data_IF_255873307863
#
_entry.id   IF_255873307863
#
_cell.length_a   1.000
_cell.length_b   1.000
_cell.length_c   1.000
_cell.angle_alpha   90.00
_cell.angle_beta   90.00
_cell.angle_gamma   90.00
#
_symmetry.space_group_name_H-M   'P 1'
#
loop_
_entity.id
_entity.type
_entity.pdbx_description
1 polymer ?
#
# COMPACT_ATOMS: atom_id res chain seq x y z
N UNK A 1 -0.03 11.43 -7.69
CA UNK A 1 -0.33 11.12 -9.06
C UNK A 1 -1.77 10.81 -9.57
N UNK A 2 -2.75 11.24 -8.99
CA UNK A 2 -3.73 11.66 -9.20
C UNK A 2 -4.01 12.91 -9.92
N UNK A 3 -4.91 12.63 -11.22
CA UNK A 3 -4.19 13.35 -12.66
C UNK A 3 -3.52 12.42 -13.72
N UNK A 4 -3.12 12.11 -13.25
CA UNK A 4 -2.17 11.58 -15.03
C UNK A 4 -3.73 10.03 -15.38
N UNK A 5 -4.42 10.84 -15.77
CA UNK A 5 -5.96 10.02 -16.38
C UNK A 5 -6.06 10.94 -17.64
N UNK A 6 -6.45 10.46 -18.80
CA UNK A 6 -6.98 10.94 -19.86
C UNK A 6 -7.99 10.19 -20.43
N UNK A 7 -8.88 11.52 -20.42
CA UNK A 7 -10.84 11.02 -20.68
C UNK A 7 -10.79 10.35 -21.90
N UNK A 8 -12.03 9.48 -21.83
CA UNK A 8 -12.41 8.77 -23.26
C UNK A 8 -12.28 9.57 -24.48
N UNK A 9 -12.32 9.46 -25.72
CA UNK A 9 -12.14 10.83 -26.64
C UNK A 9 -11.38 11.69 -26.91
N UNK A 10 -10.24 12.11 -26.08
CA UNK A 10 -9.44 13.10 -25.90
C UNK A 10 -8.45 13.00 -27.02
N UNK A 11 -7.75 13.76 -27.55
CA UNK A 11 -6.84 13.79 -28.74
C UNK A 11 -5.73 12.62 -27.49
N UNK A 12 -5.05 13.25 -26.25
CA UNK A 12 -4.15 13.00 -25.81
C UNK A 12 -4.46 11.07 -25.34
N UNK A 13 -5.81 10.54 -25.20
CA UNK A 13 -5.65 9.33 -24.97
C UNK A 13 -5.42 8.69 -26.73
N UNK A 14 -5.98 9.46 -27.70
CA UNK A 14 -5.96 8.48 -28.94
C UNK A 14 -4.04 8.28 -29.15
N UNK A 15 -3.53 9.78 -28.58
CA UNK A 15 -2.18 9.79 -28.70
C UNK A 15 -1.37 8.17 -27.77
N UNK A 16 -1.81 8.39 -26.64
CA UNK A 16 -1.19 7.31 -26.09
C UNK A 16 -1.48 5.81 -26.23
N UNK A 17 -2.58 5.73 -27.03
CA UNK A 17 -3.36 4.01 -27.60
C UNK A 17 -2.34 4.04 -28.61
N UNK A 18 -2.08 4.87 -29.66
CA UNK A 18 -1.34 4.96 -30.93
C UNK A 18 0.34 4.46 -30.63
N UNK A 19 0.34 5.60 -29.76
CA UNK A 19 2.08 4.83 -28.61
C UNK A 19 1.84 3.57 -28.01
N UNK A 20 0.68 3.15 -27.21
CA UNK A 20 1.31 1.71 -26.84
C UNK A 20 0.97 0.62 -28.16
N UNK A 21 0.34 1.37 -28.99
CA UNK A 21 -0.02 -0.04 -30.22
C UNK A 21 1.36 -0.58 -30.85
N UNK A 22 1.95 0.94 -31.27
CA UNK A 22 2.84 0.51 -32.27
C UNK A 22 4.27 0.32 -31.25
N UNK A 23 4.57 0.73 -30.04
CA UNK A 23 6.02 0.23 -29.46
C UNK A 23 5.70 -0.89 -28.86
N UNK A 24 4.57 -1.37 -28.16
CA UNK A 24 4.33 -2.83 -27.94
C UNK A 24 3.07 -3.64 -28.47
N UNK A 25 2.37 -3.26 -29.13
CA UNK A 25 1.45 -4.19 -29.79
C UNK A 25 0.24 -4.46 -28.83
N UNK A 26 0.03 -3.20 -27.96
CA UNK A 26 -0.97 -3.24 -27.27
C UNK A 26 -2.49 -2.75 -27.79
N UNK A 27 -3.22 -3.62 -27.58
CA UNK A 27 -4.88 -2.68 -28.29
C UNK A 27 -5.39 -2.78 -27.17
N UNK A 28 -6.13 -1.23 -27.23
CA UNK A 28 -6.93 -0.53 -25.91
C UNK A 28 -8.05 -0.80 -26.98
N UNK A 29 -9.31 -0.78 -25.92
CA UNK A 29 -10.76 -0.60 -27.13
C UNK A 29 -10.66 1.00 -26.68
N UNK A 30 -11.01 1.69 -28.11
CA UNK A 30 -11.43 3.13 -28.32
C UNK A 30 -12.18 3.78 -27.43
N UNK A 31 -13.07 2.84 -26.66
CA UNK A 31 -14.21 3.68 -25.65
C UNK A 31 -13.41 3.71 -24.24
N UNK A 32 -12.18 3.78 -24.23
CA UNK A 32 -11.74 3.57 -22.72
C UNK A 32 -11.06 5.18 -22.70
N UNK A 33 -11.58 5.38 -21.16
CA UNK A 33 -10.64 6.78 -20.58
C UNK A 33 -9.02 5.35 -20.16
N UNK A 34 -8.14 6.22 -20.04
CA UNK A 34 -6.87 5.47 -19.34
C UNK A 34 -6.05 6.24 -18.43
N UNK A 35 -5.51 5.49 -17.13
CA UNK A 35 -5.45 5.90 -16.16
C UNK A 35 -3.63 5.14 -15.60
N UNK A 36 -2.60 6.12 -15.55
CA UNK A 36 -1.77 5.92 -15.08
C UNK A 36 -1.25 5.34 -13.66
N UNK A 37 -0.83 4.62 -13.40
CA UNK A 37 -0.41 3.98 -12.03
C UNK A 37 0.62 3.78 -11.85
N UNK A 38 1.73 4.32 -11.46
CA UNK A 38 2.97 4.20 -10.86
C UNK A 38 2.98 3.96 -9.27
N UNK A 39 3.92 2.76 -9.21
CA UNK A 39 4.31 2.85 -7.96
C UNK A 39 6.31 2.63 -7.89
N UNK A 40 7.12 3.12 -7.39
CA UNK A 40 8.10 3.21 -7.48
C UNK A 40 8.68 2.73 -5.97
N UNK A 41 10.06 1.84 -6.30
CA UNK A 41 11.00 1.76 -5.45
C UNK A 41 11.13 2.60 -4.17
N UNK A 42 11.70 3.65 -4.38
CA UNK A 42 11.83 4.74 -3.06
C UNK A 42 10.70 5.08 -1.95
N UNK A 43 9.53 5.36 -2.76
CA UNK A 43 8.65 5.54 -2.08
C UNK A 43 7.83 4.32 -1.35
N UNK A 44 7.73 3.42 -1.98
CA UNK A 44 7.86 2.03 -1.21
C UNK A 44 8.16 1.84 -0.38
N UNK A 45 9.81 2.10 -0.08
CA UNK A 45 10.43 1.93 0.92
C UNK A 45 10.57 2.38 1.91
N UNK A 46 10.29 4.23 1.48
CA UNK A 46 9.70 5.04 2.55
C UNK A 46 8.69 4.76 3.59
N UNK A 47 7.55 4.43 2.82
CA UNK A 47 6.37 4.00 3.81
C UNK A 47 6.71 2.83 4.70
N UNK A 48 7.28 1.62 3.99
CA UNK A 48 7.68 0.65 5.15
C UNK A 48 8.37 0.79 5.95
N UNK A 49 9.77 1.38 5.63
CA UNK A 49 10.38 2.00 7.01
C UNK A 49 9.79 3.01 7.72
N UNK A 50 9.09 3.84 8.04
CA UNK A 50 8.16 4.70 8.45
C UNK A 50 7.14 3.56 9.59
N UNK A 51 6.06 2.93 8.68
CA UNK A 51 5.91 1.40 9.74
C UNK A 51 6.49 0.92 10.59
N UNK A 52 7.33 0.58 9.93
CA UNK A 52 8.24 -0.29 11.00
C UNK A 52 8.88 0.23 12.17
N UNK A 53 9.57 1.78 11.93
CA UNK A 53 9.87 2.85 12.99
C UNK A 53 8.77 3.00 14.03
N UNK A 54 7.16 3.33 13.07
CA UNK A 54 6.10 3.23 14.10
C UNK A 54 6.13 2.15 14.99
N UNK A 55 5.99 1.16 14.45
CA UNK A 55 5.63 -0.44 15.28
C UNK A 55 6.46 -0.43 16.26
N UNK A 56 7.76 -0.16 15.79
CA UNK A 56 8.89 0.09 17.17
C UNK A 56 8.91 1.16 18.33
N UNK A 57 8.86 2.20 18.03
CA UNK A 57 8.12 2.91 18.86
C UNK A 57 6.93 3.01 19.28
N UNK A 58 5.93 2.37 19.28
CA UNK A 58 4.59 2.25 19.58
C UNK A 58 4.37 0.85 20.21
N UNK A 59 5.73 -0.28 20.53
CA UNK A 59 5.41 -1.28 20.71
C UNK A 59 4.31 -2.69 20.29
N UNK A 60 4.28 -1.95 19.11
CA UNK A 60 3.13 -2.99 17.78
C UNK A 60 4.13 -4.62 17.83
N UNK A 61 3.50 -5.13 17.59
CA UNK A 61 4.10 -6.83 17.35
C UNK A 61 3.80 -7.22 16.28
N UNK A 62 3.03 -6.61 15.15
CA UNK A 62 2.79 -7.00 13.61
C UNK A 62 2.87 -5.65 13.13
N UNK A 63 3.06 -5.92 11.35
CA UNK A 63 3.01 -5.44 10.30
C UNK A 63 2.30 -6.44 9.44
N UNK A 64 1.52 -5.92 8.97
CA UNK A 64 1.14 -6.14 7.69
C UNK A 64 0.99 -5.15 5.81
N UNK A 65 1.76 -5.86 5.45
CA UNK A 65 2.25 -5.60 3.97
C UNK A 65 0.60 -6.05 2.88
N UNK A 66 -0.27 -4.52 2.69
CA UNK A 66 -1.64 -5.09 2.26
C UNK A 66 -0.66 -4.92 0.47
N UNK A 67 -1.40 -5.76 -0.39
CA UNK A 67 -1.26 -5.52 -1.79
C UNK A 67 -2.10 -5.91 -2.89
N UNK A 68 -2.28 -5.92 -3.95
CA UNK A 68 -3.21 -6.85 -5.03
C UNK A 68 -1.66 -7.45 -5.96
N UNK A 69 -0.80 -7.83 -5.50
CA UNK A 69 0.58 -8.27 -6.12
C UNK A 69 0.37 -9.51 -7.32
N UNK A 70 -0.85 -10.36 -6.99
CA UNK A 70 -1.40 -11.66 -7.54
C UNK A 70 -1.82 -11.10 -8.77
N UNK A 71 -2.60 -10.09 -9.02
CA UNK A 71 -3.17 -9.22 -10.18
C UNK A 71 -1.79 -8.38 -10.88
N UNK A 72 -1.37 -7.28 -10.13
CA UNK A 72 -0.57 -6.09 -10.35
C UNK A 72 0.71 -6.48 -10.02
N UNK A 73 1.26 -7.31 -11.04
CA UNK A 73 2.69 -8.11 -10.21
C UNK A 73 3.94 -7.12 -10.12
N UNK A 74 3.82 -6.08 -10.92
CA UNK A 74 5.14 -5.31 -11.40
C UNK A 74 4.89 -3.56 -10.64
N UNK A 75 3.69 -3.42 -10.15
CA UNK A 75 3.62 -2.20 -9.36
C UNK A 75 3.15 -2.91 -7.81
N UNK A 76 1.66 -3.34 -7.06
CA UNK A 76 1.77 -3.73 -6.13
C UNK A 76 2.31 -5.23 -5.74
N UNK A 77 2.67 -5.95 -6.57
CA UNK A 77 3.74 -7.10 -6.11
C UNK A 77 5.29 -6.71 -5.80
N UNK A 78 5.59 -5.50 -6.58
CA UNK A 78 6.96 -5.04 -6.41
C UNK A 78 7.21 -4.20 -4.91
N UNK A 79 5.92 -3.40 -4.61
CA UNK A 79 5.60 -3.12 -3.05
C UNK A 79 6.04 -4.02 -2.27
N UNK A 80 5.04 -5.09 -2.27
CA UNK A 80 5.20 -6.47 -1.62
C UNK A 80 6.94 -6.65 -1.26
N UNK A 81 7.50 -6.76 -2.48
CA UNK A 81 9.00 -7.16 -2.96
C UNK A 81 9.95 -6.61 -2.09
N UNK A 82 10.00 -5.45 -2.31
CA UNK A 82 10.45 -3.87 -2.04
C UNK A 82 10.40 -3.63 -0.13
N UNK A 83 9.44 -3.91 0.12
CA UNK A 83 9.26 -3.78 1.78
C UNK A 83 9.74 -5.46 2.30
N UNK A 84 9.75 -6.32 1.89
CA UNK A 84 10.86 -7.74 2.38
C UNK A 84 12.05 -7.29 2.51
N UNK A 85 12.72 -6.97 0.84
CA UNK A 85 14.05 -6.45 0.87
C UNK A 85 14.82 -5.14 1.70
N UNK A 86 13.76 -4.51 2.18
CA UNK A 86 13.69 -3.11 3.26
C UNK A 86 14.16 -4.01 4.68
N UNK A 87 13.18 -4.58 4.91
CA UNK A 87 13.43 -5.57 6.22
C UNK A 87 14.45 -6.77 6.33
N UNK A 88 14.42 -6.63 5.16
CA UNK A 88 15.94 -8.15 5.50
C UNK A 88 17.27 -7.07 5.35
N UNK A 89 17.19 -5.94 4.28
CA UNK A 89 18.73 -5.28 4.59
C UNK A 89 18.34 -3.88 6.02
N UNK A 90 17.50 -3.73 6.63
CA UNK A 90 17.74 -2.37 7.47
C UNK A 90 16.62 -2.73 8.61
N UNK A 91 16.22 -4.03 9.00
CA UNK A 91 15.36 -4.35 9.82
C UNK A 91 15.69 -5.72 10.50
N UNK A 92 16.44 -6.55 9.81
CA UNK A 92 16.76 -7.74 10.68
C UNK A 92 17.22 -7.89 11.96
N UNK A 93 17.07 -7.34 12.56
CA UNK A 93 17.64 -7.25 14.15
C UNK A 93 16.45 -7.27 14.94
N UNK A 94 15.02 -5.97 14.20
CA UNK A 94 13.82 -6.14 15.02
C UNK A 94 12.67 -6.21 14.25
N UNK A 95 12.96 -6.72 12.92
CA UNK A 95 11.80 -7.55 12.28
C UNK A 95 12.11 -8.72 11.67
N UNK A 96 10.83 -9.66 11.27
CA UNK A 96 11.24 -10.94 10.75
C UNK A 96 9.78 -11.48 9.79
N UNK A 97 9.98 -12.14 8.52
CA UNK A 97 8.62 -12.46 8.37
C UNK A 97 8.09 -13.72 8.43
N UNK A 98 7.45 -13.40 7.70
CA UNK A 98 6.36 -14.67 8.86
C UNK A 98 6.78 -16.42 8.58
N UNK A 99 7.49 -15.80 7.13
CA UNK A 99 8.49 -17.48 6.48
C UNK A 99 9.71 -17.94 7.24
N UNK A 100 10.40 -16.77 7.77
CA UNK A 100 11.28 -16.72 8.23
C UNK A 100 11.47 -17.57 9.42
N UNK A 101 10.81 -16.55 10.33
CA UNK A 101 10.01 -16.82 11.82
C UNK A 101 9.24 -17.95 12.36
N UNK A 102 8.87 -18.99 10.73
CA UNK A 102 7.97 -20.52 11.25
C UNK A 102 7.00 -19.79 12.05
N UNK A 103 6.10 -18.55 12.19
CA UNK A 103 5.13 -18.26 13.26
C UNK A 103 5.68 -18.22 14.61
N UNK A 104 7.17 -18.34 15.15
CA UNK A 104 7.24 -17.87 16.31
C UNK A 104 8.42 -16.87 15.95
N UNK A 105 7.87 -15.22 16.05
CA UNK A 105 8.74 -14.02 16.16
C UNK A 105 10.26 -13.68 17.42
N UNK A 106 9.57 -14.28 18.00
CA UNK A 106 10.08 -13.96 19.30
C UNK A 106 9.83 -12.55 19.81
N UNK A 107 10.88 -11.95 20.00
CA UNK A 107 10.96 -10.37 20.68
C UNK A 107 10.63 -9.47 19.20
N UNK A 108 10.62 -10.06 18.06
CA UNK A 108 10.99 -9.15 17.04
C UNK A 108 9.26 -8.72 16.10
N UNK A 109 9.08 -7.69 15.30
CA UNK A 109 8.03 -7.43 14.81
C UNK A 109 7.58 -8.76 13.73
N UNK A 110 6.58 -9.01 13.61
CA UNK A 110 6.25 -10.28 12.46
C UNK A 110 5.54 -9.52 11.50
N UNK A 111 6.32 -9.62 10.43
CA UNK A 111 5.75 -8.93 9.01
C UNK A 111 5.24 -10.24 8.13
N UNK A 112 4.21 -10.00 7.46
CA UNK A 112 3.49 -10.58 6.93
C UNK A 112 2.59 -10.04 6.11
N UNK A 113 2.60 -10.29 4.59
CA UNK A 113 2.13 -9.65 3.25
C UNK A 113 0.48 -10.33 3.36
N UNK A 114 -0.63 -9.89 3.09
CA UNK A 114 -1.79 -9.33 2.64
C UNK A 114 -2.55 -9.21 1.41
N UNK A 115 -3.10 -10.47 0.47
CA UNK A 115 -3.84 -9.75 -0.65
C UNK A 115 -4.56 -9.05 -0.17
N UNK A 116 -5.51 -7.72 -0.81
CA UNK A 116 -6.46 -6.73 -0.36
C UNK A 116 -7.83 -7.77 -0.09
N UNK A 117 -8.11 -8.52 -1.01
CA UNK A 117 -9.28 -8.96 -0.94
C UNK A 117 -9.27 -10.05 0.50
N UNK A 118 -8.31 -10.90 0.44
CA UNK A 118 -8.59 -11.60 2.00
C UNK A 118 -8.16 -10.80 3.18
N UNK A 119 -7.56 -9.35 3.20
CA UNK A 119 -7.34 -8.41 4.43
C UNK A 119 -8.31 -7.90 4.34
N UNK A 120 -9.72 -7.08 3.48
CA UNK A 120 -10.92 -7.02 3.72
C UNK A 120 -11.44 -7.84 4.39
N UNK A 121 -11.93 -8.97 4.17
CA UNK A 121 -12.16 -10.41 4.94
C UNK A 121 -12.11 -10.38 6.58
N UNK A 122 -10.42 -10.41 6.79
CA UNK A 122 -10.27 -10.26 7.60
C UNK A 122 -10.08 -9.30 8.89
N UNK A 123 -9.99 -8.01 8.45
CA UNK A 123 -10.53 -6.69 9.39
C UNK A 123 -11.95 -7.20 9.73
N UNK A 124 -12.69 -7.84 9.45
CA UNK A 124 -14.48 -8.17 9.78
C UNK A 124 -13.65 -8.64 10.87
N UNK A 125 -13.41 -10.19 10.84
CA UNK A 125 -13.64 -11.18 11.26
C UNK A 125 -11.76 -11.38 12.31
N UNK A 126 -11.13 -10.81 12.51
CA UNK A 126 -10.12 -10.76 13.22
C UNK A 126 -9.43 -9.58 13.05
N UNK A 127 -10.09 -8.51 13.58
CA UNK A 127 -8.99 -7.12 13.47
C UNK A 127 -7.73 -7.02 14.33
N UNK A 128 -8.07 -7.88 15.18
CA UNK A 128 -7.11 -8.05 16.66
C UNK A 128 -5.53 -8.49 15.46
N UNK A 129 -5.99 -9.31 15.02
CA UNK A 129 -4.79 -9.68 14.33
C UNK A 129 -4.23 -8.54 13.51
N UNK A 130 -4.29 -7.49 13.47
CA UNK A 130 -3.14 -6.35 12.78
C UNK A 130 -3.12 -5.22 13.06
N UNK A 131 -1.70 -4.87 13.63
CA UNK A 131 -1.39 -3.71 14.56
C UNK A 131 -1.10 -2.32 13.54
N UNK A 132 -0.30 -2.56 12.64
CA UNK A 132 0.03 -1.56 11.60
C UNK A 132 0.17 -2.16 10.23
N UNK A 133 -0.57 -1.44 9.14
CA UNK A 133 -1.11 -1.72 7.85
C UNK A 133 0.42 -0.57 6.98
N UNK A 134 0.32 -1.08 6.09
CA UNK A 134 1.61 -0.45 5.18
C UNK A 134 1.00 -1.36 3.85
N UNK A 135 -0.12 -0.26 3.10
CA UNK A 135 -0.32 0.17 2.07
C UNK A 135 0.05 0.94 0.97
N UNK A 136 -0.54 0.54 -0.47
CA UNK A 136 -0.49 1.20 -1.23
C UNK A 136 -2.27 2.25 -1.52
N UNK A 137 -1.91 3.94 -1.79
CA UNK A 137 -2.47 4.70 -1.57
C UNK A 137 -4.19 4.10 -1.73
N UNK A 138 -4.83 3.77 -2.70
CA UNK A 138 -5.82 3.55 -3.23
C UNK A 138 -6.67 2.55 -2.04
N UNK A 139 -5.53 1.25 -1.71
CA UNK A 139 -6.10 0.25 -1.02
C UNK A 139 -6.23 0.79 0.65
N UNK A 140 -5.34 1.78 1.04
CA UNK A 140 -5.23 2.84 2.18
C UNK A 140 -6.38 3.28 2.09
N UNK A 141 -7.00 4.15 1.50
CA UNK A 141 -8.33 4.92 1.42
C UNK A 141 -9.45 3.88 1.43
N UNK A 142 -9.44 2.56 0.78
CA UNK A 142 -10.42 2.19 1.16
C UNK A 142 -10.43 1.18 2.56
N UNK A 143 -9.53 0.93 2.54
CA UNK A 143 -8.80 0.23 4.15
C UNK A 143 -9.46 1.16 5.17
N UNK A 144 -9.02 2.15 5.34
CA UNK A 144 -9.27 3.47 6.13
C UNK A 144 -10.46 3.55 6.73
N UNK A 145 -11.01 4.01 5.94
CA UNK A 145 -12.66 3.93 5.83
C UNK A 145 -13.83 3.00 6.43
N UNK A 146 -13.57 1.18 5.89
CA UNK A 146 -13.91 0.30 6.50
C UNK A 146 -13.34 0.52 7.73
N UNK A 147 -12.30 0.25 8.50
CA UNK A 147 -11.68 0.11 9.74
C UNK A 147 -12.34 1.40 10.19
N UNK A 148 -12.85 2.80 10.28
CA UNK A 148 -13.47 3.87 10.82
C UNK A 148 -14.58 3.34 10.64
N UNK A 149 -15.67 2.68 10.03
CA UNK A 149 -16.90 2.24 9.76
C UNK A 149 -17.12 1.02 11.29
N UNK A 150 -16.01 0.20 11.45
CA UNK A 150 -16.26 -0.57 12.46
C UNK A 150 -16.07 0.05 13.71
N UNK A 151 -15.64 1.31 13.91
CA UNK A 151 -15.62 2.18 15.21
C UNK A 151 -16.37 3.69 15.50
N UNK A 152 -17.32 3.74 14.81
CA UNK A 152 -17.71 4.57 14.92
C UNK A 152 -18.17 5.46 13.61
N UNK A 153 -17.17 5.46 12.32
CA UNK A 153 -17.89 5.66 11.43
C UNK A 153 -16.38 7.13 11.28
N UNK A 154 -16.17 7.44 9.76
CA UNK A 154 -15.29 8.56 9.57
C UNK A 154 -14.68 9.53 10.11
N UNK A 155 -15.83 10.22 10.61
CA UNK A 155 -16.07 11.07 11.32
C UNK A 155 -15.10 11.46 12.47
N UNK A 156 -14.51 10.06 13.74
CA UNK A 156 -13.83 10.10 14.55
C UNK A 156 -12.68 9.39 13.87
N UNK A 157 -12.27 9.31 12.72
CA UNK A 157 -11.30 8.43 12.15
C UNK A 157 -10.38 9.93 12.30
N UNK A 158 -9.17 9.79 12.34
CA UNK A 158 -7.74 11.10 12.00
C UNK A 158 -6.85 10.10 11.13
N UNK A 159 -6.53 11.59 10.26
CA UNK A 159 -6.06 11.59 9.05
C UNK A 159 -4.95 12.76 8.84
N UNK A 160 -3.65 11.83 8.18
CA UNK A 160 -2.65 13.08 8.24
C UNK A 160 -1.57 12.71 7.15
N UNK A 161 -1.49 13.70 6.41
CA UNK A 161 -0.28 13.48 5.90
C UNK A 161 0.95 13.92 6.44
N UNK A 162 2.33 13.04 6.30
CA UNK A 162 3.17 13.25 7.12
C UNK A 162 4.56 13.21 6.47
N UNK A 163 5.22 13.73 6.59
CA UNK A 163 6.76 13.80 6.20
C UNK A 163 7.88 13.63 6.78
N UNK A 164 8.03 12.07 7.00
CA UNK A 164 8.76 11.21 7.67
C UNK A 164 10.57 11.58 7.93
N UNK A 165 10.58 12.43 6.55
CA UNK A 165 12.06 13.20 6.73
C UNK A 165 12.22 14.47 7.55
N UNK A 166 11.69 14.76 7.65
CA UNK A 166 12.21 16.16 8.10
C UNK A 166 10.92 16.54 9.35
N UNK A 167 9.46 15.59 9.49
CA UNK A 167 8.89 15.90 10.60
C UNK A 167 7.36 16.82 10.38
N UNK A 168 7.57 17.18 9.09
CA UNK A 168 6.08 18.14 8.69
C UNK A 168 4.73 17.24 8.62
N UNK A 169 3.33 17.65 9.02
CA UNK A 169 2.72 16.97 9.29
C UNK A 169 1.33 17.96 8.79
N UNK A 170 0.34 17.45 7.55
CA UNK A 170 -0.61 18.44 8.23
C UNK A 170 -2.22 17.36 8.44
N UNK A 171 -2.57 17.53 9.37
CA UNK A 171 -3.79 16.61 9.43
C UNK A 171 -4.61 17.08 9.29
N UNK A 172 -5.86 16.87 8.88
CA UNK A 172 -7.12 16.88 8.32
C UNK A 172 -8.03 15.36 8.63
N UNK A 173 -9.44 16.48 8.78
CA UNK A 173 -10.76 15.35 9.01
C UNK A 173 -10.92 14.58 7.70
N UNK A 174 -11.18 13.45 7.65
CA UNK A 174 -11.17 12.26 6.43
C UNK A 174 -12.70 12.46 5.87
N UNK A 175 -13.79 13.92 6.11
CA UNK A 175 -14.81 13.64 5.41
C UNK A 175 -15.11 15.26 5.38
#
# INVERSE_FOLDING_TARGET
YSGKELEEGSEDVEKLNKFLHDEFGWEIRKDSGIGIKPISNTGSERLIRAAINFAVENGKKNLAIVHKGNIMKFTEGAFRKWGYELIEREFSDVAISWEDSNGNPGDKILVQDVIADAFLQQILIKPQEFDVIATTNLNGDYASDALAAQIGGIGISPGGNINYENGKAVFEATH
#
